data_IF_145025928322
#
_entry.id   IF_145025928322
#
_cell.length_a   1.000
_cell.length_b   1.000
_cell.length_c   1.000
_cell.angle_alpha   90.00
_cell.angle_beta   90.00
_cell.angle_gamma   90.00
#
_symmetry.space_group_name_H-M   'P 1'
#
loop_
_entity.id
_entity.type
_entity.pdbx_description
1 polymer ?
#
# COMPACT_ATOMS: atom_id res chain seq x y z
N UNK A 1 0.85 8.37 9.61
CA UNK A 1 1.04 8.21 10.91
C UNK A 1 2.78 8.40 11.10
N UNK A 2 3.79 9.10 11.60
CA UNK A 2 5.00 8.86 10.90
C UNK A 2 5.62 8.01 12.46
N UNK A 3 5.82 6.84 12.28
CA UNK A 3 6.94 6.03 12.98
C UNK A 3 8.28 6.47 13.30
N UNK A 4 8.60 7.39 14.16
CA UNK A 4 9.69 8.17 14.06
C UNK A 4 11.31 6.92 13.94
N UNK A 5 10.62 5.85 15.12
CA UNK A 5 12.17 5.16 15.68
C UNK A 5 11.12 3.77 15.60
N UNK A 6 11.72 2.73 15.50
CA UNK A 6 11.89 1.44 15.04
C UNK A 6 10.98 0.52 16.35
N UNK A 7 11.66 1.50 17.81
CA UNK A 7 10.98 0.89 19.12
C UNK A 7 9.76 0.72 18.85
N UNK A 8 9.22 2.00 18.28
CA UNK A 8 7.30 1.90 18.23
C UNK A 8 6.50 0.96 17.49
N UNK A 9 7.49 0.20 16.86
CA UNK A 9 6.63 -0.68 15.97
C UNK A 9 5.88 -1.60 16.73
N UNK A 10 6.61 -2.47 18.11
CA UNK A 10 5.80 -3.20 18.36
C UNK A 10 3.97 -3.11 18.71
N UNK A 11 3.74 -2.14 19.50
CA UNK A 11 1.89 -2.11 19.07
C UNK A 11 1.68 -1.69 18.27
N UNK A 12 2.11 -1.03 17.18
CA UNK A 12 1.57 -0.96 15.74
C UNK A 12 1.42 -2.25 15.30
N UNK A 13 2.11 -3.46 14.99
CA UNK A 13 1.65 -4.71 14.30
C UNK A 13 0.48 -5.38 15.14
N UNK A 14 0.47 -5.22 16.13
CA UNK A 14 -0.08 -5.73 17.04
C UNK A 14 -1.68 -6.52 16.75
N UNK A 15 -1.82 -7.81 16.85
CA UNK A 15 -3.42 -8.14 16.07
C UNK A 15 -3.43 -7.71 14.36
N UNK A 16 -2.42 -6.97 13.58
CA UNK A 16 -2.28 -6.97 12.47
C UNK A 16 -1.28 -8.25 11.73
N UNK A 17 -1.60 -8.47 10.11
CA UNK A 17 -0.68 -9.06 9.16
C UNK A 17 0.46 -8.77 9.03
N UNK A 18 1.10 -7.85 9.81
CA UNK A 18 2.04 -7.02 9.83
C UNK A 18 2.98 -7.74 11.30
N UNK A 19 2.47 -8.46 12.48
CA UNK A 19 3.02 -8.62 13.34
C UNK A 19 3.84 -9.90 13.44
N UNK A 20 4.01 -10.44 12.31
CA UNK A 20 4.29 -11.72 11.28
C UNK A 20 5.96 -11.52 10.89
N UNK A 21 6.13 -10.47 10.60
CA UNK A 21 7.08 -9.67 9.73
C UNK A 21 8.14 -9.64 11.41
N UNK A 22 9.57 -9.79 10.79
CA UNK A 22 10.56 -8.52 11.37
C UNK A 22 10.42 -7.57 11.21
N UNK A 23 10.60 -7.45 12.89
CA UNK A 23 10.05 -5.48 12.97
C UNK A 23 10.88 -4.84 12.27
N UNK A 24 12.52 -5.20 11.81
CA UNK A 24 13.47 -3.81 11.33
C UNK A 24 13.08 -3.92 9.84
N UNK A 25 12.37 -5.18 9.41
CA UNK A 25 12.20 -5.18 7.81
C UNK A 25 10.88 -4.19 8.11
N UNK A 26 9.58 -4.45 8.81
CA UNK A 26 8.20 -3.69 8.62
C UNK A 26 8.65 -2.10 8.76
N UNK A 27 9.36 -1.97 9.64
CA UNK A 27 10.06 0.23 10.18
C UNK A 27 10.10 0.05 8.95
N UNK A 28 11.84 -0.32 8.37
CA UNK A 28 11.81 0.33 6.86
C UNK A 28 10.84 0.50 6.16
N UNK A 29 10.03 -0.46 5.44
CA UNK A 29 9.27 -1.01 4.59
C UNK A 29 7.98 0.39 5.02
N UNK A 30 7.70 0.55 6.09
CA UNK A 30 6.88 2.09 6.82
C UNK A 30 7.60 3.11 6.25
N UNK A 31 8.93 2.99 6.18
CA UNK A 31 9.84 4.79 5.91
C UNK A 31 9.31 4.66 4.16
N UNK A 32 8.91 3.51 3.30
CA UNK A 32 8.84 3.78 2.01
C UNK A 32 7.49 4.04 1.95
N UNK A 33 6.62 3.73 2.55
CA UNK A 33 5.58 4.14 2.86
C UNK A 33 5.20 5.60 2.68
N UNK A 34 5.81 6.57 3.49
CA UNK A 34 5.49 7.19 4.09
C UNK A 34 7.05 8.48 2.95
N UNK A 35 7.53 8.12 2.72
CA UNK A 35 8.10 8.78 1.64
C UNK A 35 7.60 8.67 0.18
N UNK A 36 6.65 7.38 0.14
CA UNK A 36 5.85 7.95 -1.07
C UNK A 36 4.64 8.93 -1.05
N UNK A 37 3.85 8.83 0.16
CA UNK A 37 3.18 9.92 0.86
C UNK A 37 3.64 11.35 0.04
N UNK A 38 4.97 11.80 0.45
CA UNK A 38 5.53 12.77 0.56
C UNK A 38 5.67 13.16 -0.64
N UNK A 39 6.14 11.74 -1.56
CA UNK A 39 6.26 12.21 -3.28
C UNK A 39 5.41 12.33 -4.10
N UNK A 40 4.21 11.87 -3.37
CA UNK A 40 2.68 12.16 -3.94
C UNK A 40 2.09 13.00 -3.85
N UNK A 41 2.47 14.16 -2.61
CA UNK A 41 2.00 15.03 -2.12
C UNK A 41 2.34 16.44 -2.85
N UNK A 42 4.29 15.75 -2.92
CA UNK A 42 4.76 17.02 -4.14
C UNK A 42 4.54 17.18 -5.88
N UNK A 43 3.93 16.05 -6.52
CA UNK A 43 3.95 15.86 -7.25
C UNK A 43 2.71 15.47 -8.47
N UNK A 44 1.65 15.50 -7.50
CA UNK A 44 0.35 15.01 -8.31
C UNK A 44 0.08 16.56 -8.69
N UNK A 45 -0.59 16.36 -9.82
CA UNK A 45 -0.95 17.47 -10.78
C UNK A 45 -2.13 18.23 -10.53
N UNK A 46 -3.07 17.18 -9.85
CA UNK A 46 -4.30 17.35 -9.56
C UNK A 46 -4.77 16.61 -8.21
N UNK A 47 -5.56 17.59 -7.07
CA UNK A 47 -5.92 16.79 -6.12
C UNK A 47 -6.37 15.49 -6.51
N UNK A 48 -6.30 14.45 -5.75
CA UNK A 48 -6.84 13.28 -5.52
C UNK A 48 -8.06 13.06 -4.98
N UNK A 49 -8.81 12.35 -5.94
CA UNK A 49 -10.54 12.40 -5.57
C UNK A 49 -11.21 10.99 -4.06
N UNK A 50 -9.77 10.42 -4.05
CA UNK A 50 -10.33 9.37 -2.87
C UNK A 50 -8.96 9.07 -2.23
N UNK A 51 -8.59 8.66 -0.92
CA UNK A 51 -7.49 8.17 -0.28
C UNK A 51 -6.95 7.21 -1.05
N UNK A 52 -7.60 6.53 -1.07
CA UNK A 52 -7.19 4.52 -2.24
C UNK A 52 -6.04 6.04 -2.97
N UNK A 53 -6.39 6.80 -3.80
CA UNK A 53 -5.42 7.60 -4.81
C UNK A 53 -3.70 7.78 -4.19
N UNK A 54 -3.63 8.16 -2.77
CA UNK A 54 -2.40 8.23 -2.08
C UNK A 54 -2.04 6.70 -1.67
N UNK A 55 -2.40 5.78 -1.30
CA UNK A 55 -2.59 4.81 -0.43
C UNK A 55 -2.30 3.81 -1.59
N UNK A 56 -2.47 3.89 -2.22
CA UNK A 56 -2.02 2.76 -3.68
C UNK A 56 -0.93 2.62 -3.67
N UNK A 57 -0.17 3.65 -4.12
CA UNK A 57 1.59 3.51 -4.71
C UNK A 57 2.15 3.52 -3.48
N UNK A 58 1.78 4.07 -2.32
CA UNK A 58 2.77 3.87 -1.15
C UNK A 58 2.22 2.16 -0.43
N UNK A 59 1.37 1.74 -0.12
CA UNK A 59 1.35 0.57 -0.27
C UNK A 59 1.90 -0.85 -1.00
N UNK A 60 1.29 -0.37 -2.33
CA UNK A 60 2.71 -1.35 -3.23
C UNK A 60 3.83 -0.99 -3.41
N UNK A 61 4.72 -0.06 -3.63
CA UNK A 61 6.02 0.13 -2.96
C UNK A 61 6.57 -0.39 -1.57
N UNK A 62 5.73 -0.01 -0.61
CA UNK A 62 6.05 -0.59 0.73
C UNK A 62 6.37 -2.33 0.72
N UNK A 63 5.14 -3.02 0.13
CA UNK A 63 5.13 -4.34 -0.11
C UNK A 63 6.63 -4.83 -0.92
N UNK A 64 6.89 -4.28 -2.35
CA UNK A 64 7.77 -4.23 -3.18
C UNK A 64 8.85 -4.09 -2.60
N UNK A 65 9.26 -3.43 -1.46
CA UNK A 65 10.56 -3.05 -0.88
C UNK A 65 10.81 -4.15 0.38
N UNK A 66 9.90 -4.55 0.71
CA UNK A 66 10.25 -6.18 1.54
C UNK A 66 10.98 -6.93 0.97
N UNK A 67 11.81 -7.61 2.11
CA UNK A 67 12.73 -8.52 1.11
C UNK A 67 11.55 -9.67 0.70
N UNK A 68 12.13 -10.99 -0.55
CA UNK A 68 11.19 -11.81 -1.16
C UNK A 68 10.44 -12.67 0.14
N UNK A 69 11.19 -13.30 1.09
CA UNK A 69 10.77 -14.13 1.73
C UNK A 69 9.81 -13.42 2.67
N UNK A 70 10.28 -11.87 3.14
CA UNK A 70 9.17 -11.34 4.30
C UNK A 70 8.13 -11.13 3.65
N UNK A 71 7.94 -11.19 2.34
CA UNK A 71 7.11 -10.04 1.87
C UNK A 71 5.93 -11.86 1.23
N UNK A 72 6.25 -12.84 0.90
CA UNK A 72 5.72 -14.01 1.01
C UNK A 72 4.87 -13.89 2.42
N UNK A 73 5.80 -14.31 3.36
CA UNK A 73 5.22 -14.10 4.71
C UNK A 73 3.84 -13.64 4.82
N UNK A 74 4.36 -11.97 5.10
CA UNK A 74 2.87 -10.98 4.53
C UNK A 74 1.85 -11.35 3.55
N UNK A 75 2.16 -11.97 1.95
CA UNK A 75 1.12 -12.54 1.69
C UNK A 75 -0.07 -13.46 2.30
N UNK A 76 1.00 -14.55 2.54
CA UNK A 76 0.26 -15.68 2.84
C UNK A 76 -0.75 -15.58 3.78
N UNK A 77 -0.38 -14.60 4.77
CA UNK A 77 -1.78 -14.10 5.84
C UNK A 77 -2.90 -13.78 5.02
N UNK A 78 -2.80 -13.69 3.92
CA UNK A 78 -4.24 -13.85 2.94
C UNK A 78 -4.69 -14.98 2.18
N UNK A 79 -3.69 -16.15 2.13
CA UNK A 79 -4.09 -17.31 1.37
C UNK A 79 -5.23 -17.20 1.30
N UNK A 80 -6.57 -17.35 2.15
CA UNK A 80 -7.82 -18.02 2.17
C UNK A 80 -8.69 -17.28 1.18
N UNK A 81 -8.20 -16.01 1.18
CA UNK A 81 -8.99 -14.90 0.46
C UNK A 81 -8.54 -15.14 -1.15
N UNK A 82 -9.16 -14.90 -2.12
CA UNK A 82 -9.34 -14.80 -3.36
C UNK A 82 -8.85 -13.48 -3.63
N UNK A 83 -7.05 -13.03 -3.74
CA UNK A 83 -6.48 -11.87 -4.31
C UNK A 83 -6.95 -11.95 -5.84
N UNK A 84 -8.21 -11.78 -6.11
CA UNK A 84 -7.95 -11.24 -7.48
C UNK A 84 -7.67 -9.75 -7.83
N UNK A 85 -6.67 -9.40 -8.84
CA UNK A 85 -5.51 -8.55 -9.45
C UNK A 85 -7.02 -7.37 -9.59
N UNK A 86 -7.82 -7.94 -10.71
CA UNK A 86 -8.79 -7.09 -10.74
C UNK A 86 -9.65 -5.88 -10.43
N UNK A 87 -9.82 -6.48 -9.02
CA UNK A 87 -10.52 -5.65 -7.92
C UNK A 87 -10.70 -4.16 -8.13
N UNK A 88 -11.96 -3.86 -7.79
CA UNK A 88 -11.87 -1.96 -7.46
C UNK A 88 -10.51 -1.73 -6.15
N UNK A 89 -10.03 -0.40 -6.47
CA UNK A 89 -9.12 -0.02 -5.10
C UNK A 89 -10.92 1.37 -5.09
N UNK A 90 -11.37 1.54 -3.66
CA UNK A 90 -11.94 2.38 -3.41
C UNK A 90 -11.29 2.89 -1.89
N UNK A 91 -11.71 4.22 -1.15
CA UNK A 91 -11.58 4.61 -0.24
C UNK A 91 -12.51 3.28 1.09
N UNK A 92 -13.66 2.83 0.31
CA UNK A 92 -14.47 1.56 1.32
C UNK A 92 -13.59 0.69 1.75
N UNK A 93 -12.65 -0.11 0.37
CA UNK A 93 -12.09 -1.09 0.63
C UNK A 93 -10.45 -0.88 1.64
N UNK A 94 -10.34 0.03 1.27
CA UNK A 94 -8.88 0.60 2.20
C UNK A 94 -9.63 1.52 4.11
N UNK A 95 -10.75 1.62 4.54
CA UNK A 95 -11.43 2.18 5.39
C UNK A 95 -11.52 0.19 6.34
N UNK A 96 -12.19 -0.76 5.26
CA UNK A 96 -12.62 -1.26 6.30
C UNK A 96 -11.58 -2.74 6.39
N UNK A 97 -10.89 -2.78 5.03
CA UNK A 97 -9.50 -3.54 5.49
C UNK A 97 -7.89 -3.11 4.83
N UNK A 98 -7.19 -2.62 5.53
CA UNK A 98 -6.34 -1.57 4.84
C UNK A 98 -5.32 -2.75 4.40
N UNK A 99 -5.25 -3.73 5.29
CA UNK A 99 -3.88 -4.56 5.20
C UNK A 99 -4.29 -5.47 3.74
N UNK A 100 -5.82 -6.03 3.86
CA UNK A 100 -6.30 -6.36 2.33
C UNK A 100 -5.81 -5.71 0.92
N UNK A 101 -6.45 -4.41 1.19
CA UNK A 101 -6.03 -3.14 0.27
C UNK A 101 -4.93 -2.85 -0.15
N UNK A 102 -3.44 -3.43 0.85
CA UNK A 102 -1.80 -3.73 0.85
C UNK A 102 -1.82 -4.49 -0.37
N UNK A 103 -1.70 -6.09 0.17
CA UNK A 103 -1.64 -7.04 -0.46
C UNK A 103 -2.17 -6.94 -1.75
N UNK A 104 -3.58 -6.18 -2.17
CA UNK A 104 -3.90 -6.43 -3.66
C UNK A 104 -2.90 -5.15 -4.31
N UNK A 105 -2.91 -3.95 -3.71
CA UNK A 105 -2.08 -3.02 -4.30
C UNK A 105 -0.62 -3.38 -4.74
N UNK A 106 0.24 -3.83 -4.32
CA UNK A 106 1.01 -4.67 -4.33
C UNK A 106 1.06 -5.68 -5.87
N UNK A 107 -0.04 -6.62 -5.51
CA UNK A 107 -0.20 -8.27 -6.32
C UNK A 107 -0.62 -7.26 -8.06
N UNK A 108 -1.68 -6.30 -7.79
CA UNK A 108 -2.21 -5.30 -9.10
C UNK A 108 -0.68 -4.81 -10.26
N UNK A 109 0.14 -3.78 -8.62
CA UNK A 109 1.38 -3.04 -9.31
C UNK A 109 2.18 -4.33 -9.89
N UNK A 110 2.41 -5.35 -9.60
CA UNK A 110 3.33 -6.50 -9.75
C UNK A 110 3.05 -6.87 -11.60
N UNK A 111 1.31 -7.13 -10.98
CA UNK A 111 1.10 -7.63 -12.57
C UNK A 111 1.00 -6.75 -13.46
N UNK A 112 0.89 -5.39 -13.47
CA UNK A 112 1.43 -4.40 -14.47
C UNK A 112 2.68 -4.52 -15.03
N UNK A 113 2.41 -4.98 -16.60
CA UNK A 113 3.85 -4.84 -17.59
C UNK A 113 4.68 -3.73 -17.57
N UNK A 114 4.03 -2.38 -16.65
CA UNK A 114 4.74 -1.39 -16.18
C UNK A 114 4.41 -0.64 -15.24
N UNK A 115 4.97 -1.09 -13.88
CA UNK A 115 4.42 -0.54 -12.89
C UNK A 115 4.76 0.87 -12.75
N UNK A 116 6.38 1.30 -13.38
CA UNK A 116 6.03 3.27 -13.86
C UNK A 116 5.63 3.81 -14.32
N UNK A 117 5.06 3.27 -15.43
CA UNK A 117 3.99 3.98 -16.27
C UNK A 117 2.25 3.66 -15.61
N UNK A 118 2.03 3.14 -14.63
CA UNK A 118 1.03 3.08 -13.62
C UNK A 118 1.30 3.92 -12.70
N UNK A 119 2.04 4.06 -11.89
CA UNK A 119 2.41 5.82 -11.32
C UNK A 119 2.55 6.84 -11.76
N UNK A 120 3.04 7.04 -12.79
CA UNK A 120 2.84 8.11 -13.63
C UNK A 120 1.88 8.30 -13.66
N UNK A 121 0.74 7.63 -14.20
CA UNK A 121 -0.61 8.16 -14.52
C UNK A 121 -1.67 8.21 -13.31
N UNK A 122 -1.29 8.02 -12.18
CA UNK A 122 -1.87 8.47 -10.88
C UNK A 122 -1.22 10.11 -11.05
N UNK A 123 0.10 10.29 -10.31
CA UNK A 123 0.64 11.40 -10.62
C UNK A 123 -0.41 12.41 -11.34
N UNK A 124 -0.38 11.89 -12.71
CA UNK A 124 -0.85 12.84 -13.66
C UNK A 124 -2.40 13.34 -13.61
N UNK A 125 -2.96 12.23 -12.54
CA UNK A 125 -4.49 12.37 -12.30
C UNK A 125 -5.09 11.53 -13.35
N UNK A 126 -4.75 10.86 -14.28
CA UNK A 126 -4.92 9.73 -15.61
C UNK A 126 -6.00 8.75 -14.55
N UNK A 127 -5.30 8.20 -13.99
CA UNK A 127 -5.85 7.44 -13.10
C UNK A 127 -6.43 7.62 -11.71
N UNK A 128 -7.77 7.45 -11.30
CA UNK A 128 -8.56 7.67 -9.84
C UNK A 128 -9.49 6.76 -9.41
N UNK A 129 -9.43 6.28 -8.26
CA UNK A 129 -9.78 5.19 -7.97
C UNK A 129 -11.55 5.69 -7.24
N UNK A 130 -12.26 4.57 -6.43
CA UNK A 130 -13.92 5.15 -6.08
C UNK A 130 -13.57 6.10 -4.69
N UNK A 131 -14.20 7.24 -4.85
CA UNK A 131 -14.20 7.88 -3.29
C UNK A 131 -15.94 7.24 -3.09
N UNK A 132 -15.53 7.48 -1.55
CA UNK A 132 -17.03 7.02 -1.32
C UNK A 132 -17.89 7.96 -1.75
N UNK A 133 -19.39 7.65 -2.18
CA UNK A 133 -20.23 8.32 -2.02
C UNK A 133 -20.35 9.29 -1.12
N UNK A 134 -20.67 10.79 -1.98
CA UNK A 134 -20.85 12.04 -1.22
C UNK A 134 -21.92 11.79 -0.16
#
# INVERSE_FOLDING_TARGET
MLVTQEANVPPLVEGTPYAALPQSDFYRSLIIHEVVHAVMHQNLKRPALSQATYEYPAYALQIESLAPSVRDLFLQSFNQRALKANSIFSDSTLLFDPYFFAARAYLHFKASADGCSLLAAILEGEVSFIAPPM
#
